data_IF_782763215489
#
_entry.id   IF_782763215489
#
_cell.length_a   1.000
_cell.length_b   1.000
_cell.length_c   1.000
_cell.angle_alpha   90.00
_cell.angle_beta   90.00
_cell.angle_gamma   90.00
#
_symmetry.space_group_name_H-M   'P 1'
#
loop_
_entity.id
_entity.type
_entity.pdbx_description
1 polymer ?
#
# COMPACT_ATOMS: atom_id res chain seq x y z
N UNK A 1 18.61 0.63 -17.29
CA UNK A 1 18.83 1.73 -16.68
C UNK A 1 19.51 0.54 -15.00
N UNK A 2 20.43 0.99 -14.42
CA UNK A 2 20.95 0.67 -13.16
C UNK A 2 20.47 1.24 -12.26
N UNK A 3 19.98 0.79 -10.82
CA UNK A 3 19.66 0.77 -9.82
C UNK A 3 20.02 2.51 -9.41
N UNK A 4 21.05 2.90 -9.61
CA UNK A 4 21.76 4.14 -9.02
C UNK A 4 21.34 5.14 -9.65
N UNK A 5 21.32 4.96 -11.14
CA UNK A 5 21.05 5.84 -11.91
C UNK A 5 19.37 6.34 -11.72
N UNK A 6 18.68 5.00 -11.61
CA UNK A 6 17.15 5.37 -11.73
C UNK A 6 16.52 5.80 -10.42
N UNK A 7 17.26 5.76 -9.40
CA UNK A 7 16.89 6.39 -8.10
C UNK A 7 17.85 8.11 -8.20
N UNK A 8 18.89 8.37 -9.00
CA UNK A 8 19.19 9.96 -9.38
C UNK A 8 18.35 10.72 -10.47
N UNK A 9 17.55 9.91 -10.77
CA UNK A 9 16.71 10.41 -12.46
C UNK A 9 15.37 10.71 -11.50
N UNK A 10 15.28 10.09 -10.48
CA UNK A 10 13.75 10.50 -9.42
C UNK A 10 14.27 11.02 -8.67
N UNK A 11 15.20 11.79 -8.51
CA UNK A 11 15.57 12.75 -7.33
C UNK A 11 15.56 11.60 -6.03
N UNK A 12 15.89 11.02 -5.77
CA UNK A 12 15.65 9.78 -5.12
C UNK A 12 16.80 8.92 -4.27
N UNK A 13 17.84 9.80 -5.01
CA UNK A 13 19.89 9.38 -4.37
C UNK A 13 19.85 9.32 -3.12
N UNK A 14 19.02 10.15 -1.95
CA UNK A 14 18.93 9.64 -0.49
C UNK A 14 17.72 10.13 -0.31
N UNK A 15 17.17 8.94 0.53
CA UNK A 15 15.95 9.38 1.26
C UNK A 15 16.01 8.50 2.52
N UNK A 16 14.88 8.65 3.52
CA UNK A 16 15.08 8.16 4.47
C UNK A 16 13.61 7.45 5.07
N UNK A 17 13.87 5.89 5.51
CA UNK A 17 12.40 5.49 6.08
C UNK A 17 12.44 5.05 7.33
N UNK A 18 11.55 5.74 7.58
CA UNK A 18 11.14 5.81 9.74
C UNK A 18 9.99 5.10 9.42
N UNK A 19 9.81 4.94 11.12
CA UNK A 19 9.06 4.16 11.93
C UNK A 19 8.73 4.83 13.32
N UNK A 20 7.39 4.56 13.44
CA UNK A 20 7.21 5.30 14.79
C UNK A 20 6.63 3.96 15.84
N UNK A 21 6.75 3.85 16.88
CA UNK A 21 5.65 3.14 17.94
C UNK A 21 5.39 3.91 18.92
N UNK A 22 3.96 3.69 18.84
CA UNK A 22 3.73 4.81 20.52
C UNK A 22 2.52 4.02 21.22
N UNK A 23 2.54 4.75 22.19
CA UNK A 23 1.10 4.51 23.37
C UNK A 23 -0.41 4.36 23.04
N UNK A 24 -0.34 4.33 21.58
CA UNK A 24 -1.69 4.98 20.74
C UNK A 24 -1.64 5.25 19.64
N UNK A 25 -3.06 5.36 19.19
CA UNK A 25 -3.67 6.07 17.64
C UNK A 25 -3.72 7.37 17.49
N UNK A 26 -3.81 7.85 18.61
CA UNK A 26 -4.28 9.51 18.80
C UNK A 26 -2.51 10.31 18.71
N UNK A 27 -2.51 11.23 17.74
CA UNK A 27 -0.93 11.40 18.04
C UNK A 27 -0.91 13.01 19.17
N UNK A 28 -2.39 13.80 19.56
CA UNK A 28 -2.71 14.61 20.34
C UNK A 28 -2.11 14.24 22.31
N UNK A 29 -2.79 12.80 22.50
CA UNK A 29 -2.94 12.05 23.30
C UNK A 29 -1.97 11.63 23.81
N UNK A 30 -1.01 10.68 22.74
CA UNK A 30 -0.70 9.44 22.49
C UNK A 30 0.98 9.87 22.66
N UNK A 31 1.79 8.98 22.93
CA UNK A 31 3.33 9.19 22.87
C UNK A 31 4.28 8.22 22.08
N UNK A 32 5.59 9.02 21.73
CA UNK A 32 6.38 7.98 20.74
C UNK A 32 7.45 7.15 21.88
N UNK A 33 7.30 5.40 22.05
CA UNK A 33 8.22 5.07 22.77
C UNK A 33 9.34 4.56 22.31
N UNK A 34 9.32 4.43 20.53
CA UNK A 34 10.49 4.30 19.84
C UNK A 34 10.41 5.06 18.55
N UNK A 35 11.86 5.51 18.06
CA UNK A 35 11.73 5.70 17.22
C UNK A 35 12.93 5.25 16.27
N UNK A 36 12.48 4.66 15.07
CA UNK A 36 13.73 4.52 13.94
C UNK A 36 13.88 5.08 12.44
N UNK A 37 14.79 5.66 12.25
CA UNK A 37 14.89 6.32 11.26
C UNK A 37 16.21 5.47 10.38
N UNK A 38 16.44 5.14 8.90
CA UNK A 38 17.05 4.72 8.47
C UNK A 38 17.57 5.12 7.13
N UNK A 39 18.36 5.88 7.03
CA UNK A 39 18.91 6.66 5.88
C UNK A 39 20.00 5.86 4.71
N UNK A 40 19.16 5.63 3.44
CA UNK A 40 19.68 5.26 2.32
C UNK A 40 20.29 6.21 1.40
N UNK A 41 21.62 5.85 0.88
CA UNK A 41 22.31 6.47 -0.47
C UNK A 41 22.46 5.16 -1.38
N UNK A 42 21.77 5.91 -2.28
CA UNK A 42 22.04 4.87 -3.38
C UNK A 42 21.13 3.42 -3.58
N UNK A 43 20.46 3.48 -2.70
CA UNK A 43 20.02 1.85 -2.34
C UNK A 43 20.47 1.14 -1.61
N UNK A 44 21.77 1.85 -0.60
CA UNK A 44 22.21 1.04 0.41
C UNK A 44 22.28 1.80 1.42
N UNK A 45 21.93 1.12 2.57
CA UNK A 45 21.73 1.83 3.99
C UNK A 45 23.12 2.80 4.35
N UNK A 46 23.21 3.84 4.87
CA UNK A 46 24.40 4.24 5.22
C UNK A 46 24.64 4.92 6.77
N UNK A 47 23.47 4.59 7.21
CA UNK A 47 22.99 5.61 9.00
C UNK A 47 21.80 5.36 9.28
N UNK A 48 22.22 4.92 10.72
CA UNK A 48 20.61 4.64 11.62
C UNK A 48 20.68 5.38 12.53
N UNK A 49 19.14 5.96 13.07
CA UNK A 49 18.97 6.68 14.47
C UNK A 49 18.04 5.71 14.81
N UNK A 50 18.10 5.22 15.82
CA UNK A 50 17.23 4.38 16.54
C UNK A 50 17.36 4.54 17.82
N UNK A 51 16.13 4.66 18.55
CA UNK A 51 15.98 4.98 19.78
C UNK A 51 14.28 5.06 20.80
N UNK A 52 14.43 4.14 21.76
CA UNK A 52 13.82 3.89 22.55
C UNK A 52 13.29 5.64 23.16
N UNK A 53 12.16 5.84 23.75
CA UNK A 53 11.89 6.83 23.93
C UNK A 53 10.98 6.92 25.26
N UNK A 54 11.30 7.64 26.07
CA UNK A 54 10.22 7.61 27.60
C UNK A 54 9.48 8.34 27.25
N UNK A 55 7.81 8.13 27.24
CA UNK A 55 7.07 8.86 26.84
C UNK A 55 6.53 9.40 28.06
N UNK A 56 7.01 9.89 29.39
CA UNK A 56 6.54 10.09 30.63
C UNK A 56 5.11 10.07 31.08
N UNK A 57 4.46 8.99 30.15
CA UNK A 57 3.25 8.03 30.84
C UNK A 57 3.38 6.52 30.70
N UNK A 58 2.52 6.34 31.35
CA UNK A 58 2.24 5.04 31.24
C UNK A 58 1.89 4.16 30.02
N UNK A 59 2.83 3.29 29.09
CA UNK A 59 2.34 2.62 28.43
C UNK A 59 1.10 1.13 28.26
N UNK A 60 0.03 1.93 28.08
CA UNK A 60 -1.27 0.41 28.51
C UNK A 60 -0.86 -1.06 27.92
N UNK A 61 -1.21 -2.01 28.36
CA UNK A 61 -0.75 -3.63 28.74
C UNK A 61 -0.77 -3.88 27.30
N UNK A 62 -1.78 -3.34 26.16
CA UNK A 62 -2.11 -3.87 25.33
C UNK A 62 -1.72 -3.29 24.36
N UNK A 63 -0.54 -2.11 24.39
CA UNK A 63 0.30 -1.43 23.26
C UNK A 63 1.80 -2.45 23.65
N UNK A 64 1.98 -2.62 24.93
CA UNK A 64 3.02 -3.21 25.27
C UNK A 64 3.04 -5.02 24.77
N UNK A 65 1.63 -5.92 24.73
CA UNK A 65 1.47 -6.52 24.10
C UNK A 65 1.67 -6.78 22.25
N UNK A 66 1.37 -5.46 21.38
CA UNK A 66 1.83 -5.22 20.14
C UNK A 66 2.79 -5.32 20.16
N UNK A 67 3.73 -3.69 20.43
CA UNK A 67 5.00 -3.25 20.25
C UNK A 67 6.04 -4.16 20.73
N UNK A 68 6.33 -5.14 21.89
CA UNK A 68 6.84 -5.47 23.06
C UNK A 68 7.69 -4.82 23.70
N UNK A 69 7.32 -3.71 23.48
CA UNK A 69 8.13 -2.07 24.55
C UNK A 69 6.90 -2.37 25.84
N UNK A 70 7.83 -2.11 26.83
CA UNK A 70 6.93 -1.99 28.12
C UNK A 70 7.89 -0.76 28.90
N UNK A 71 6.99 -0.35 30.11
CA UNK A 71 7.12 0.64 31.18
C UNK A 71 8.86 0.56 31.37
N UNK A 72 9.40 -0.67 31.86
CA UNK A 72 10.49 -0.52 32.16
C UNK A 72 11.77 -0.82 31.16
N UNK A 73 11.34 -1.01 29.79
CA UNK A 73 12.50 -0.54 28.90
C UNK A 73 12.75 0.74 28.53
N UNK A 74 10.92 1.62 28.47
CA UNK A 74 11.33 3.20 28.25
C UNK A 74 12.20 3.93 29.67
N UNK A 75 12.01 3.32 30.79
CA UNK A 75 12.16 4.11 32.49
C UNK A 75 13.07 5.06 32.08
N UNK A 76 14.18 4.42 31.82
CA UNK A 76 15.53 5.43 31.55
C UNK A 76 15.88 5.79 30.47
N UNK A 77 15.06 5.69 29.13
CA UNK A 77 15.26 6.56 28.00
C UNK A 77 15.38 7.74 27.83
N UNK A 78 15.56 8.05 26.75
CA UNK A 78 15.68 9.34 26.88
C UNK A 78 14.14 9.65 26.39
N UNK A 79 14.14 11.32 26.84
CA UNK A 79 12.32 12.06 26.49
C UNK A 79 12.29 12.65 25.09
N UNK A 80 11.59 12.84 24.64
CA UNK A 80 11.45 13.22 23.51
C UNK A 80 12.39 14.46 23.12
N UNK A 81 12.08 15.60 24.43
CA UNK A 81 12.61 17.12 24.38
C UNK A 81 14.22 16.31 24.34
N UNK A 82 14.79 15.32 25.07
CA UNK A 82 15.92 14.91 24.48
C UNK A 82 16.95 14.48 23.65
N UNK A 83 15.65 14.30 22.35
CA UNK A 83 15.98 13.57 21.54
C UNK A 83 15.61 14.51 20.15
N UNK A 84 14.61 14.95 20.01
CA UNK A 84 14.14 15.57 19.01
C UNK A 84 15.06 16.67 17.65
N UNK A 85 16.14 17.26 18.69
CA UNK A 85 16.95 17.75 17.82
C UNK A 85 17.80 17.10 17.36
N UNK A 86 18.38 16.45 17.44
CA UNK A 86 19.44 15.13 17.11
C UNK A 86 18.34 14.03 15.92
N UNK A 87 16.92 13.95 16.56
CA UNK A 87 16.67 13.32 15.54
C UNK A 87 15.90 14.19 14.23
N UNK A 88 15.23 15.35 14.30
CA UNK A 88 15.49 16.48 13.16
C UNK A 88 16.90 16.73 12.11
N UNK A 89 18.30 16.50 13.03
CA UNK A 89 19.31 16.80 12.06
C UNK A 89 19.58 16.06 11.45
N UNK A 90 18.86 14.80 12.15
CA UNK A 90 18.96 13.20 11.01
C UNK A 90 17.85 13.36 10.26
N UNK A 91 16.85 13.49 10.18
CA UNK A 91 15.85 13.82 8.96
C UNK A 91 16.76 14.88 7.61
N UNK A 92 16.57 16.23 7.94
CA UNK A 92 17.32 17.13 7.19
C UNK A 92 16.32 17.48 6.55
N UNK A 93 16.69 17.53 4.96
CA UNK A 93 15.46 18.16 3.97
C UNK A 93 15.39 16.74 3.19
N UNK A 94 15.88 15.34 3.45
CA UNK A 94 15.58 14.61 2.68
C UNK A 94 14.12 13.71 2.52
N UNK A 95 13.64 12.99 1.62
CA UNK A 95 12.83 12.51 1.43
C UNK A 95 12.51 11.38 2.08
N UNK A 96 11.05 11.52 2.95
CA UNK A 96 10.61 10.50 4.22
C UNK A 96 9.64 9.41 3.31
N UNK A 97 10.30 8.38 4.00
CA UNK A 97 9.24 7.17 3.55
C UNK A 97 9.18 6.19 4.64
N UNK A 98 7.59 5.98 4.57
CA UNK A 98 6.87 5.14 6.00
C UNK A 98 5.86 3.87 5.08
N UNK A 99 5.37 3.12 5.52
CA UNK A 99 4.49 1.77 5.47
C UNK A 99 2.96 2.07 6.30
N UNK A 100 2.41 3.28 5.57
CA UNK A 100 0.70 3.98 5.90
C UNK A 100 1.27 5.82 6.57
N UNK A 101 2.60 5.77 5.77
CA UNK A 101 3.17 7.64 6.19
C UNK A 101 1.83 8.73 6.71
N UNK A 102 0.94 8.39 6.99
CA UNK A 102 -0.09 9.07 7.42
C UNK A 102 -0.10 9.05 8.78
N UNK A 103 0.48 8.14 9.09
CA UNK A 103 0.32 7.92 10.76
C UNK A 103 1.46 8.73 11.31
N UNK A 104 2.65 8.15 11.18
CA UNK A 104 4.08 8.68 11.38
C UNK A 104 4.05 10.17 11.21
N UNK A 105 3.34 10.65 10.12
CA UNK A 105 3.21 12.14 9.92
C UNK A 105 2.81 12.70 11.01
N UNK A 106 1.80 12.07 11.11
CA UNK A 106 0.63 12.94 12.43
C UNK A 106 1.87 13.41 13.60
N UNK A 107 2.28 11.97 13.75
CA UNK A 107 2.92 12.19 15.49
C UNK A 107 3.99 12.35 15.12
N UNK A 108 4.70 12.49 13.80
CA UNK A 108 5.92 13.48 14.06
C UNK A 108 5.91 15.32 13.60
N UNK A 109 4.79 15.77 13.20
CA UNK A 109 4.13 17.01 13.13
C UNK A 109 3.33 17.57 14.36
N UNK A 110 3.15 16.75 15.29
CA UNK A 110 2.79 16.83 17.03
C UNK A 110 3.67 16.73 17.66
N UNK A 111 5.25 15.95 17.28
CA UNK A 111 6.45 15.88 18.08
C UNK A 111 7.10 17.34 17.96
N UNK A 112 6.60 17.86 16.65
CA UNK A 112 7.69 19.53 16.00
C UNK A 112 6.61 20.37 17.19
N UNK A 113 5.22 20.43 16.99
CA UNK A 113 4.59 21.63 17.27
C UNK A 113 4.74 20.98 19.35
N UNK A 114 4.90 20.12 20.03
CA UNK A 114 4.72 19.99 20.88
C UNK A 114 6.39 20.54 21.79
N UNK A 115 7.15 20.31 21.02
CA UNK A 115 8.87 21.45 21.55
C UNK A 115 8.82 22.50 20.69
N UNK A 116 7.97 23.05 19.93
CA UNK A 116 8.22 24.40 18.96
C UNK A 116 9.16 24.50 18.19
N UNK A 117 9.09 23.37 17.64
CA UNK A 117 9.99 22.96 15.92
C UNK A 117 9.58 23.40 15.12
N UNK A 118 10.09 23.94 13.89
CA UNK A 118 10.06 24.32 12.81
C UNK A 118 9.39 22.86 12.04
N UNK A 119 7.96 22.22 11.26
CA UNK A 119 8.01 21.24 10.56
C UNK A 119 8.86 21.56 8.76
N UNK A 120 9.55 20.79 8.63
CA UNK A 120 10.49 20.60 7.03
C UNK A 120 9.28 20.13 6.64
N UNK A 121 9.21 20.48 5.02
CA UNK A 121 8.02 20.13 3.99
C UNK A 121 8.78 19.20 3.37
N UNK A 122 9.11 18.00 3.94
CA UNK A 122 9.41 17.04 3.44
C UNK A 122 8.45 16.42 2.61
N UNK A 123 9.39 15.77 1.34
CA UNK A 123 8.51 14.93 0.38
C UNK A 123 8.47 13.75 0.89
N UNK A 124 7.25 12.97 0.79
CA UNK A 124 6.66 11.79 1.54
C UNK A 124 5.95 10.98 0.53
N UNK A 125 6.55 9.86 0.99
CA UNK A 125 6.60 8.62 0.19
C UNK A 125 5.66 7.22 0.98
N UNK A 126 5.10 6.50 0.63
CA UNK A 126 4.12 5.82 1.33
C UNK A 126 3.55 4.30 0.69
N UNK A 127 4.87 3.48 1.10
CA UNK A 127 4.88 1.87 0.46
C UNK A 127 3.47 1.08 0.72
N UNK A 128 2.65 1.31 1.46
CA UNK A 128 1.72 0.90 1.32
C UNK A 128 0.70 0.95 0.49
N UNK A 129 0.39 2.54 -0.05
CA UNK A 129 -0.37 3.14 -0.95
C UNK A 129 0.05 2.35 -2.25
N UNK A 130 2.03 2.48 -2.45
CA UNK A 130 1.97 1.77 -3.67
C UNK A 130 1.88 0.55 -4.20
N UNK A 131 2.27 -0.34 -2.82
CA UNK A 131 1.64 -1.88 -2.59
C UNK A 131 0.32 -2.01 -3.10
N UNK A 132 -0.54 -0.99 -2.75
CA UNK A 132 -1.97 -1.00 -3.35
C UNK A 132 -1.99 -0.81 -4.63
N UNK A 133 -1.01 -0.32 -4.94
CA UNK A 133 -1.34 0.27 -6.61
C UNK A 133 -0.55 -0.88 -7.51
N UNK A 134 0.38 -1.36 -7.39
CA UNK A 134 1.32 -1.97 -8.18
C UNK A 134 1.17 -3.50 -7.76
N UNK A 135 0.73 -4.25 -6.48
CA UNK A 135 0.83 -5.33 -6.48
C UNK A 135 -0.72 -5.79 -6.31
N UNK A 136 -1.28 -5.21 -6.78
CA UNK A 136 -3.14 -5.54 -7.03
C UNK A 136 -3.66 -6.94 -6.70
N UNK A 137 -2.64 -7.65 -6.90
CA UNK A 137 -3.26 -9.15 -7.10
C UNK A 137 -2.62 -9.83 -5.57
N UNK A 138 -1.80 -9.11 -4.73
CA UNK A 138 -1.77 -9.48 -3.70
C UNK A 138 -2.86 -9.54 -2.31
N UNK A 139 -2.96 -10.28 -2.07
CA UNK A 139 -4.71 -10.26 -0.71
C UNK A 139 -4.04 -9.75 0.65
N UNK A 140 -2.97 -9.12 0.96
CA UNK A 140 -2.44 -8.53 1.92
C UNK A 140 -1.88 -7.69 1.91
N UNK A 141 -1.42 -6.45 2.55
CA UNK A 141 -0.66 -5.46 2.08
C UNK A 141 0.58 -5.07 3.40
N UNK A 142 -0.18 -5.80 4.57
CA UNK A 142 0.93 -5.08 5.60
C UNK A 142 2.36 -5.28 5.58
N UNK A 143 3.31 -5.12 6.32
CA UNK A 143 4.70 -4.88 6.08
C UNK A 143 5.21 -6.22 6.36
N UNK A 144 4.76 -7.25 7.28
CA UNK A 144 5.49 -8.76 7.26
C UNK A 144 5.03 -9.16 5.81
N UNK A 145 3.70 -9.18 5.40
CA UNK A 145 3.35 -9.88 4.35
C UNK A 145 4.52 -9.39 2.82
N UNK A 146 4.51 -7.77 3.14
CA UNK A 146 5.40 -7.29 1.95
C UNK A 146 6.92 -7.91 2.20
N UNK A 147 7.22 -7.92 3.24
CA UNK A 147 8.86 -8.22 3.54
C UNK A 147 8.64 -9.59 3.07
N UNK A 148 7.88 -10.56 3.34
CA UNK A 148 7.62 -11.90 2.62
C UNK A 148 8.05 -12.19 1.61
N UNK A 149 6.79 -11.73 0.86
CA UNK A 149 6.72 -11.72 -0.37
C UNK A 149 8.40 -11.22 -1.48
N UNK A 150 8.71 -10.08 -1.00
CA UNK A 150 10.45 -10.07 -1.20
C UNK A 150 11.22 -10.21 -0.88
N UNK A 151 11.09 -11.46 0.22
CA UNK A 151 12.60 -12.31 0.58
C UNK A 151 13.03 -11.43 1.81
N UNK A 152 12.49 -10.77 2.34
CA UNK A 152 13.46 -9.64 3.43
C UNK A 152 13.47 -10.43 4.77
N UNK A 153 14.28 -10.55 5.23
CA UNK A 153 14.58 -11.31 6.30
C UNK A 153 13.78 -10.28 7.21
N UNK A 154 13.37 -11.28 9.04
CA UNK A 154 13.48 -10.23 10.00
C UNK A 154 14.12 -11.02 11.46
N UNK A 155 15.48 -11.36 10.64
CA UNK A 155 16.09 -11.98 11.69
C UNK A 155 17.08 -10.76 11.91
N UNK A 156 17.35 -11.09 13.30
CA UNK A 156 18.37 -10.03 14.49
C UNK A 156 18.20 -8.76 15.06
N UNK A 157 17.32 -8.26 14.45
CA UNK A 157 17.25 -6.70 14.70
C UNK A 157 16.14 -5.95 15.79
N UNK A 158 15.91 -4.97 16.56
CA UNK A 158 15.05 -4.26 17.12
C UNK A 158 13.58 -4.34 16.02
N UNK A 159 12.55 -4.85 16.54
CA UNK A 159 11.00 -5.03 15.66
C UNK A 159 11.30 -3.55 14.95
N UNK A 160 10.79 -2.45 15.35
CA UNK A 160 11.01 -1.23 14.73
C UNK A 160 12.10 -0.82 13.48
N UNK A 161 13.26 -1.12 13.90
CA UNK A 161 14.21 -1.39 13.08
C UNK A 161 14.17 -2.01 11.91
N UNK A 162 13.77 -2.93 11.78
CA UNK A 162 14.10 -4.12 11.06
C UNK A 162 12.98 -3.70 10.04
N UNK A 163 11.68 -3.16 10.91
CA UNK A 163 10.11 -2.97 10.05
C UNK A 163 10.67 -1.34 9.11
N UNK A 164 11.39 -0.81 9.86
CA UNK A 164 12.31 0.57 9.10
C UNK A 164 12.95 -0.04 7.82
N UNK A 165 14.02 -0.52 8.19
CA UNK A 165 14.81 -1.37 6.92
C UNK A 165 13.67 -1.79 5.80
N UNK A 166 13.25 -3.02 6.26
CA UNK A 166 12.45 -3.73 5.16
C UNK A 166 11.51 -2.58 4.77
N UNK A 167 10.95 -1.36 5.03
CA UNK A 167 10.35 -0.36 4.33
C UNK A 167 10.78 0.13 3.54
N UNK A 168 12.15 0.24 3.47
CA UNK A 168 12.64 1.20 2.74
C UNK A 168 13.45 0.46 1.59
N UNK A 169 13.44 -1.27 1.45
CA UNK A 169 14.19 -1.98 0.58
C UNK A 169 12.84 -2.64 -0.17
N UNK A 170 11.19 -2.35 0.77
CA UNK A 170 10.09 -2.56 0.07
C UNK A 170 10.04 -1.41 -1.33
N UNK A 171 10.33 -0.35 -0.50
CA UNK A 171 10.07 1.14 -1.15
C UNK A 171 11.12 1.04 -2.70
N UNK A 172 12.21 0.32 -2.67
CA UNK A 172 13.08 0.22 -3.62
C UNK A 172 12.41 -0.84 -4.66
N UNK A 173 11.96 -1.45 -4.28
CA UNK A 173 11.47 -2.93 -5.37
C UNK A 173 10.13 -2.10 -5.96
N UNK A 174 9.45 -1.19 -5.14
CA UNK A 174 8.15 -0.96 -5.95
C UNK A 174 8.70 -0.04 -6.70
N UNK A 175 9.66 1.08 -6.56
CA UNK A 175 10.22 1.89 -7.96
C UNK A 175 10.80 1.31 -9.16
N UNK A 176 11.33 0.18 -8.74
CA UNK A 176 11.69 -0.82 -9.83
C UNK A 176 10.49 -1.43 -10.10
N UNK A 177 9.46 -1.91 -9.69
CA UNK A 177 8.43 -2.34 -10.68
C UNK A 177 7.50 -1.10 -11.43
N UNK A 178 7.15 -0.12 -10.48
CA UNK A 178 6.54 1.14 -11.22
C UNK A 178 7.85 1.55 -12.67
N UNK A 179 8.51 1.57 -12.49
CA UNK A 179 10.25 1.96 -13.72
C UNK A 179 9.81 1.07 -14.62
N UNK A 180 9.00 -0.42 -14.54
CA UNK A 180 8.62 -1.08 -15.65
C UNK A 180 7.83 -0.85 -16.81
N UNK A 181 6.60 0.39 -15.63
CA UNK A 181 5.59 0.89 -16.91
C UNK A 181 6.37 1.85 -17.76
N UNK A 182 5.41 1.78 -19.08
CA UNK A 182 5.37 2.78 -20.07
C UNK A 182 5.07 4.69 -19.87
N UNK A 183 5.62 4.93 -20.30
CA UNK A 183 4.93 6.73 -20.09
C UNK A 183 3.11 7.21 -20.34
N UNK A 184 2.68 6.35 -21.16
CA UNK A 184 1.42 6.45 -21.43
C UNK A 184 0.66 5.91 -20.17
N UNK A 185 1.20 4.97 -20.22
CA UNK A 185 0.44 4.51 -18.60
C UNK A 185 0.58 5.61 -17.10
N UNK A 186 1.88 5.85 -17.08
CA UNK A 186 1.96 6.57 -15.99
C UNK A 186 1.62 8.30 -16.09
N UNK A 187 1.19 8.87 -17.20
CA UNK A 187 1.07 9.96 -17.85
C UNK A 187 -1.13 9.95 -17.33
N UNK A 188 -1.47 8.66 -17.57
CA UNK A 188 -2.85 8.20 -17.15
C UNK A 188 -3.09 8.14 -15.89
N UNK A 189 -2.10 7.61 -14.94
CA UNK A 189 -2.10 7.90 -13.79
C UNK A 189 -1.92 9.23 -13.60
N UNK A 190 -1.25 10.29 -13.58
CA UNK A 190 -1.02 11.55 -13.13
C UNK A 190 -2.01 12.03 -13.74
N UNK A 191 -3.13 12.00 -14.44
CA UNK A 191 -3.96 12.92 -14.80
C UNK A 191 -5.06 12.60 -13.82
N UNK A 192 -5.17 11.19 -13.30
CA UNK A 192 -6.68 10.25 -12.07
C UNK A 192 -5.97 11.25 -11.33
N UNK A 193 -5.01 11.47 -10.76
CA UNK A 193 -4.30 12.21 -9.10
C UNK A 193 -3.98 13.64 -9.40
N UNK A 194 -4.45 14.04 -10.40
CA UNK A 194 -4.19 15.45 -10.57
C UNK A 194 -5.10 16.09 -9.36
N UNK A 195 -4.53 16.98 -8.74
CA UNK A 195 -5.30 18.23 -7.96
C UNK A 195 -5.45 17.09 -6.67
N UNK A 196 -5.25 15.96 -6.30
CA UNK A 196 -5.17 15.21 -5.03
C UNK A 196 -3.71 15.47 -4.16
N UNK A 197 -4.38 15.59 -3.07
CA UNK A 197 -3.28 15.50 -2.17
C UNK A 197 -3.09 14.15 -1.48
N UNK A 198 -2.15 13.22 -2.33
CA UNK A 198 -2.02 11.75 -2.49
C UNK A 198 -0.17 11.82 -1.99
N UNK A 199 0.06 10.85 -0.82
CA UNK A 199 0.79 10.59 -0.89
C UNK A 199 1.76 9.91 -2.18
N UNK A 200 3.47 9.99 -2.25
CA UNK A 200 4.01 9.52 -3.72
C UNK A 200 3.51 10.37 -5.28
N UNK A 201 2.49 11.32 -5.16
CA UNK A 201 2.32 11.89 -6.00
C UNK A 201 3.10 12.57 -6.67
N UNK A 202 4.49 12.79 -6.33
CA UNK A 202 5.90 13.48 -6.40
C UNK A 202 6.61 12.51 -7.42
N UNK A 203 6.34 11.05 -6.63
CA UNK A 203 7.35 9.82 -7.74
C UNK A 203 6.77 9.89 -8.95
N UNK A 204 5.64 9.87 -9.16
CA UNK A 204 4.41 9.73 -10.42
C UNK A 204 5.06 10.47 -11.59
N UNK A 205 5.11 12.11 -10.84
CA UNK A 205 5.23 13.21 -11.82
C UNK A 205 7.09 12.97 -12.27
N UNK A 206 7.99 12.84 -11.22
CA UNK A 206 9.06 12.26 -11.50
C UNK A 206 9.28 10.80 -12.85
N UNK A 207 8.80 10.04 -12.20
CA UNK A 207 8.83 9.31 -13.32
C UNK A 207 8.61 9.40 -14.78
N UNK A 208 7.48 10.36 -14.97
CA UNK A 208 7.26 11.08 -15.75
C UNK A 208 8.02 11.69 -17.03
N UNK A 209 8.44 12.16 -15.97
CA UNK A 209 9.63 13.27 -16.01
C UNK A 209 10.52 12.59 -16.96
N UNK A 210 11.39 11.47 -16.12
CA UNK A 210 12.70 10.54 -16.48
C UNK A 210 12.40 9.65 -17.80
N UNK A 211 11.06 9.30 -17.83
CA UNK A 211 10.53 8.47 -18.99
C UNK A 211 10.15 9.63 -20.32
N UNK A 212 10.17 10.67 -20.47
CA UNK A 212 10.20 11.67 -20.99
C UNK A 212 11.27 12.01 -21.59
N UNK A 213 12.40 12.06 -20.73
CA UNK A 213 13.81 12.51 -21.47
C UNK A 213 14.97 11.35 -21.89
N UNK A 214 14.22 9.92 -21.35
CA UNK A 214 14.82 8.97 -21.88
C UNK A 214 14.31 8.50 -23.31
N UNK A 215 13.16 9.00 -23.64
CA UNK A 215 12.83 9.23 -25.32
C UNK A 215 11.96 8.14 -26.07
N UNK A 216 11.67 7.18 -25.26
CA UNK A 216 11.24 5.63 -25.56
C UNK A 216 9.77 5.46 -25.21
N UNK A 217 8.74 6.13 -25.74
CA UNK A 217 7.32 5.92 -25.29
C UNK A 217 6.64 4.92 -24.96
N UNK A 218 6.99 3.69 -25.63
CA UNK A 218 6.38 2.22 -25.35
C UNK A 218 7.37 1.17 -24.30
N UNK A 219 8.27 1.93 -23.64
CA UNK A 219 9.20 1.47 -22.40
C UNK A 219 9.20 2.07 -21.76
N UNK A 220 9.35 0.88 -20.58
CA UNK A 220 9.78 1.61 -18.88
C UNK A 220 11.48 2.33 -19.18
N UNK A 221 11.57 2.72 -17.69
CA UNK A 221 12.61 2.87 -17.43
C UNK A 221 13.59 1.77 -17.68
N UNK A 222 13.51 0.84 -17.07
CA UNK A 222 13.63 -0.60 -16.38
C UNK A 222 12.69 -1.73 -17.53
N UNK A 223 13.11 -3.02 -17.46
CA UNK A 223 12.24 -4.36 -17.80
C UNK A 223 11.23 -4.63 -16.63
N UNK A 224 10.01 -4.81 -16.45
CA UNK A 224 9.11 -5.57 -15.61
C UNK A 224 10.30 -6.43 -15.05
N UNK A 225 10.32 -6.22 -13.59
CA UNK A 225 10.35 -7.72 -12.96
C UNK A 225 9.33 -8.16 -12.54
N UNK A 226 7.47 -7.67 -11.89
CA UNK A 226 6.74 -8.86 -12.17
C UNK A 226 6.26 -8.34 -13.45
N UNK A 227 5.95 -9.12 -14.42
CA UNK A 227 4.55 -9.29 -15.08
C UNK A 227 3.28 -9.34 -14.56
N UNK A 228 2.50 -8.42 -14.45
CA UNK A 228 1.10 -9.05 -14.09
C UNK A 228 0.67 -9.58 -14.74
N UNK A 229 0.30 -10.80 -14.15
CA UNK A 229 -0.74 -11.62 -14.66
C UNK A 229 -1.77 -10.86 -15.13
N UNK A 230 -1.96 -10.28 -15.77
CA UNK A 230 -3.79 -9.86 -15.92
C UNK A 230 -4.10 -10.61 -16.26
N UNK A 231 -4.98 -11.50 -16.09
CA UNK A 231 -5.51 -12.88 -16.20
C UNK A 231 -7.24 -12.06 -16.54
N UNK A 232 -7.56 -12.05 -18.20
CA UNK A 232 -8.72 -11.25 -18.78
C UNK A 232 -9.61 -11.87 -17.70
N UNK A 233 -10.35 -10.50 -17.49
CA UNK A 233 -11.82 -11.01 -17.01
C UNK A 233 -12.72 -11.24 -18.16
N UNK A 234 -12.53 -11.18 -19.33
CA UNK A 234 -12.97 -12.08 -20.04
C UNK A 234 -12.59 -13.57 -20.72
N UNK A 235 -13.54 -14.11 -20.72
CA UNK A 235 -13.21 -15.69 -20.93
C UNK A 235 -14.39 -16.09 -22.37
N UNK A 236 -13.49 -16.43 -23.04
CA UNK A 236 -13.87 -16.87 -24.31
C UNK A 236 -13.99 -18.04 -24.61
N UNK A 237 -15.49 -18.76 -24.79
CA UNK A 237 -15.12 -20.03 -25.14
C UNK A 237 -15.95 -20.26 -26.59
N UNK A 238 -15.84 -21.02 -27.36
CA UNK A 238 -16.32 -21.67 -28.43
C UNK A 238 -17.04 -23.08 -28.30
N UNK A 239 -18.52 -23.38 -27.80
CA UNK A 239 -19.31 -24.16 -28.01
C UNK A 239 -20.25 -24.49 -28.99
N UNK A 240 -20.97 -25.64 -29.26
CA UNK A 240 -22.22 -25.65 -29.87
C UNK A 240 -23.53 -25.07 -29.21
N UNK A 241 -23.75 -24.96 -28.24
CA UNK A 241 -24.61 -24.11 -27.24
C UNK A 241 -24.54 -22.41 -28.07
N UNK A 242 -26.00 -22.17 -28.09
CA UNK A 242 -26.23 -20.19 -27.77
C UNK A 242 -26.51 -20.29 -26.50
N UNK A 243 -26.26 -19.01 -26.01
CA UNK A 243 -26.52 -18.63 -24.46
C UNK A 243 -27.84 -17.90 -24.80
N UNK A 244 -28.04 -17.51 -25.80
CA UNK A 244 -29.39 -16.68 -26.33
C UNK A 244 -30.70 -17.37 -26.19
N UNK A 245 -30.96 -18.03 -25.63
CA UNK A 245 -31.93 -19.77 -25.26
C UNK A 245 -32.13 -19.74 -23.93
N UNK A 246 -30.69 -19.08 -23.11
CA UNK A 246 -30.76 -19.64 -21.97
C UNK A 246 -31.55 -18.76 -20.53
N UNK A 247 -32.01 -19.61 -19.93
CA UNK A 247 -33.31 -18.95 -18.92
C UNK A 247 -32.50 -19.08 -17.89
N UNK A 248 -32.95 -17.94 -16.95
CA UNK A 248 -32.47 -18.15 -15.21
C UNK A 248 -32.42 -19.28 -14.94
N UNK A 249 -33.40 -20.11 -15.06
CA UNK A 249 -33.59 -21.44 -13.96
C UNK A 249 -32.59 -22.80 -14.95
N UNK A 250 -32.39 -22.17 -16.28
CA UNK A 250 -31.56 -23.40 -16.59
C UNK A 250 -30.60 -23.57 -15.75
N UNK A 251 -29.72 -22.19 -15.62
CA UNK A 251 -28.18 -21.70 -14.60
C UNK A 251 -28.47 -22.05 -13.87
N UNK A 252 -29.73 -21.02 -12.67
CA UNK A 252 -29.38 -20.77 -11.03
C UNK A 252 -30.93 -22.22 -10.85
N UNK A 253 -31.65 -22.65 -11.22
CA UNK A 253 -32.43 -23.62 -10.68
C UNK A 253 -32.11 -24.39 -10.25
N UNK A 254 -32.55 -26.00 -9.52
CA UNK A 254 -32.39 -26.56 -8.61
C UNK A 254 -31.85 -27.89 -9.48
N UNK A 255 -32.12 -27.73 -10.87
CA UNK A 255 -31.27 -28.84 -11.72
C UNK A 255 -30.58 -28.26 -12.49
N UNK A 256 -30.18 -26.73 -12.74
CA UNK A 256 -29.84 -25.82 -13.73
C UNK A 256 -27.60 -26.26 -13.63
N UNK A 257 -27.44 -25.86 -14.83
CA UNK A 257 -26.01 -25.73 -15.04
C UNK A 257 -25.36 -25.81 -14.01
N UNK A 258 -25.62 -24.69 -12.69
CA UNK A 258 -24.36 -24.65 -11.60
C UNK A 258 -24.39 -25.63 -10.58
N UNK A 259 -25.87 -26.23 -10.50
CA UNK A 259 -26.03 -27.45 -10.01
C UNK A 259 -25.12 -28.96 -10.34
N UNK A 260 -24.45 -29.07 -11.41
CA UNK A 260 -23.65 -29.72 -12.30
C UNK A 260 -22.54 -29.83 -11.61
N UNK A 261 -21.99 -28.41 -11.78
CA UNK A 261 -20.92 -27.95 -11.63
C UNK A 261 -20.26 -27.76 -10.24
N UNK A 262 -21.38 -27.41 -9.41
CA UNK A 262 -20.76 -27.00 -8.08
C UNK A 262 -21.24 -27.94 -6.80
N UNK A 263 -20.19 -29.32 -6.46
CA UNK A 263 -20.33 -29.89 -5.48
C UNK A 263 -21.31 -29.75 -4.17
N UNK A 264 -21.26 -28.14 -3.51
CA UNK A 264 -21.89 -27.81 -2.98
C UNK A 264 -22.83 -27.03 -3.13
N UNK A 265 -23.88 -27.06 -4.40
CA UNK A 265 -24.89 -25.98 -4.75
C UNK A 265 -26.07 -26.11 -3.76
N UNK A 266 -26.11 -25.15 -3.74
CA UNK A 266 -27.70 -24.67 -2.85
C UNK A 266 -28.46 -24.01 -3.64
N UNK A 267 -30.08 -24.52 -4.19
CA UNK A 267 -30.90 -23.30 -4.74
C UNK A 267 -31.41 -22.34 -3.76
N UNK A 268 -31.13 -21.45 -4.64
CA UNK A 268 -31.37 -20.06 -3.92
C UNK A 268 -32.80 -18.84 -4.83
N UNK A 269 -33.93 -19.83 -4.92
CA UNK A 269 -34.93 -19.12 -5.53
C UNK A 269 -34.65 -17.45 -5.75
N UNK A 270 -33.94 -16.25 -4.85
CA UNK A 270 -33.75 -15.24 -4.84
C UNK A 270 -32.77 -14.66 -6.24
N UNK A 271 -31.68 -16.00 -6.53
CA UNK A 271 -30.78 -15.92 -7.01
C UNK A 271 -31.33 -15.96 -9.01
N UNK A 272 -32.29 -16.82 -9.06
CA UNK A 272 -32.83 -17.06 -10.10
C UNK A 272 -33.60 -15.77 -10.38
N UNK A 273 -34.16 -15.24 -9.84
CA UNK A 273 -35.26 -13.87 -9.78
C UNK A 273 -34.35 -12.77 -9.96
N UNK A 274 -33.42 -12.39 -9.83
CA UNK A 274 -31.99 -11.54 -9.79
C UNK A 274 -31.59 -11.79 -11.12
N UNK A 275 -31.36 -13.13 -11.65
CA UNK A 275 -30.58 -13.32 -12.89
C UNK A 275 -31.87 -13.47 -13.80
N UNK A 276 -33.33 -13.41 -13.62
CA UNK A 276 -34.07 -13.02 -14.41
C UNK A 276 -34.67 -11.71 -14.87
N UNK A 277 -34.39 -11.02 -13.76
CA UNK A 277 -34.62 -9.43 -13.86
C UNK A 277 -33.36 -8.63 -14.57
N UNK A 278 -32.06 -8.97 -14.46
CA UNK A 278 -30.84 -8.80 -15.38
C UNK A 278 -31.24 -9.03 -16.73
N UNK A 279 -31.41 -10.23 -16.87
CA UNK A 279 -31.53 -10.99 -18.50
C UNK A 279 -32.90 -9.53 -18.90
N UNK A 280 -33.44 -9.73 -18.52
CA UNK A 280 -34.78 -8.58 -18.88
C UNK A 280 -34.57 -7.23 -19.38
N UNK A 281 -34.19 -6.59 -18.10
CA UNK A 281 -32.97 -5.21 -18.27
C UNK A 281 -32.09 -5.47 -19.71
N UNK A 282 -31.38 -6.18 -19.56
CA UNK A 282 -30.42 -6.28 -21.08
C UNK A 282 -30.88 -6.44 -22.44
N UNK A 283 -31.98 -7.17 -22.19
CA UNK A 283 -32.54 -7.77 -23.29
C UNK A 283 -33.85 -7.12 -24.28
N UNK A 284 -34.52 -6.09 -22.94
CA UNK A 284 -34.88 -4.94 -23.61
C UNK A 284 -34.74 -3.67 -23.43
N UNK A 285 -35.09 -2.69 -24.74
CA UNK A 285 -34.02 -1.27 -24.94
C UNK A 285 -34.75 -0.64 -23.51
N UNK A 286 -34.56 0.91 -23.40
CA UNK A 286 -34.83 1.62 -22.31
C UNK A 286 -35.15 1.58 -21.26
N UNK A 287 -34.81 0.14 -20.81
CA UNK A 287 -35.20 0.03 -19.14
C UNK A 287 -34.00 -0.08 -17.96
N UNK A 288 -34.09 0.59 -17.32
CA UNK A 288 -33.12 0.73 -15.71
C UNK A 288 -33.50 -0.28 -15.11
N UNK A 289 -32.83 -0.48 -13.90
CA UNK A 289 -33.23 -1.42 -12.89
C UNK A 289 -32.35 -1.43 -12.18
N UNK A 290 -32.83 -1.40 -10.57
CA UNK A 290 -32.04 -1.14 -9.14
C UNK A 290 -32.71 -2.38 -8.62
N UNK A 291 -31.62 -3.41 -8.21
CA UNK A 291 -31.50 -4.36 -7.58
C UNK A 291 -31.05 -4.41 -5.96
N UNK A 292 -31.41 -4.41 -4.88
CA UNK A 292 -31.21 -4.61 -3.96
C UNK A 292 -31.20 -5.72 -3.64
N UNK A 293 -29.80 -6.40 -2.97
CA UNK A 293 -29.64 -7.74 -2.34
C UNK A 293 -29.11 -7.73 -0.52
N UNK A 294 -29.75 -7.99 0.24
CA UNK A 294 -29.16 -8.05 1.84
C UNK A 294 -28.70 -9.16 1.79
N UNK A 295 -27.72 -9.27 2.96
CA UNK A 295 -27.08 -10.22 3.54
C UNK A 295 -27.36 -11.41 3.35
N UNK A 296 -27.01 -12.97 3.03
CA UNK A 296 -27.56 -14.24 2.86
C UNK A 296 -28.65 -14.61 1.47
N UNK A 297 -28.69 -13.37 0.94
CA UNK A 297 -29.48 -13.91 -0.36
C UNK A 297 -28.92 -14.48 -1.67
N UNK A 298 -27.41 -14.67 -1.67
CA UNK A 298 -26.63 -14.94 -2.68
C UNK A 298 -25.80 -14.15 -3.88
N UNK A 299 -25.31 -13.05 -3.29
CA UNK A 299 -24.77 -11.75 -4.15
C UNK A 299 -23.69 -12.12 -4.51
N UNK A 300 -23.17 -13.39 -4.06
CA UNK A 300 -21.97 -14.45 -4.49
C UNK A 300 -22.22 -15.58 -4.68
N UNK A 301 -21.59 -16.32 -5.56
CA UNK A 301 -21.82 -17.91 -5.69
C UNK A 301 -20.26 -17.97 -4.65
#
# INVERSE_FOLDING_TARGET
MESKELLQSLKLSTFIAFDFETTGLDPNNDRIIEIAAIRFEHGEIVDRFVSLVNPGIDIPNLITEITGISNSMVYKSPTEAEIIDDFLSFLRDSPLVAHNIRFDEQFLSRLCQRHEKEENNFKKYDTLQLARSLLFEQPVFNLTALSDFYGLSSDNAHRAENDTENTGFIFLELIKELAGYPLDFISKVNALIQGESIPNLHLYVEMASALAMKGDLQKGLIKHGIIPNCKTNIFSHNGPNSVESLSAEDVFGNSGALSKVHRNFENRPNQEQYAKLVNKILSESGKIGVLEAGTGLGKSM
#
